data_IF_385667393794
#
_entry.id   IF_385667393794
#
_cell.length_a   1.000
_cell.length_b   1.000
_cell.length_c   1.000
_cell.angle_alpha   90.00
_cell.angle_beta   90.00
_cell.angle_gamma   90.00
#
_symmetry.space_group_name_H-M   'P 1'
#
loop_
_entity.id
_entity.type
_entity.pdbx_description
1 polymer ?
#
# COMPACT_ATOMS: atom_id res chain seq x y z
N UNK A 1 -8.57 -5.50 6.95
CA UNK A 1 -7.33 -5.89 6.70
C UNK A 1 -5.45 -5.22 6.84
N UNK A 2 -5.52 -3.89 6.82
CA UNK A 2 -4.35 -3.67 7.39
C UNK A 2 -4.31 -3.98 8.48
N UNK A 3 -5.23 -3.11 9.38
CA UNK A 3 -5.34 -3.25 10.96
C UNK A 3 -4.86 -4.54 11.83
N UNK A 4 -5.16 -5.41 10.62
CA UNK A 4 -5.02 -6.95 11.37
C UNK A 4 -3.72 -7.60 11.37
N UNK A 5 -2.99 -6.55 10.22
CA UNK A 5 -1.10 -6.85 11.03
C UNK A 5 -0.67 -5.96 11.34
N UNK A 6 -0.84 -4.47 11.25
CA UNK A 6 -0.51 -3.38 11.96
C UNK A 6 -1.71 -2.43 12.65
N UNK A 7 -2.09 -2.28 13.69
CA UNK A 7 -2.67 -1.90 14.29
C UNK A 7 -2.43 -0.26 14.81
N UNK A 8 -3.02 0.68 13.24
CA UNK A 8 -2.87 2.02 13.16
C UNK A 8 -2.75 2.27 11.48
N UNK A 9 -2.23 1.50 11.22
CA UNK A 9 -2.36 1.66 9.60
C UNK A 9 -3.01 2.24 8.96
N UNK A 10 -3.00 3.33 8.35
CA UNK A 10 -3.34 3.77 7.10
C UNK A 10 -3.07 3.54 5.25
N UNK A 11 -4.20 3.38 4.68
CA UNK A 11 -4.05 2.90 3.73
C UNK A 11 -4.19 3.74 2.72
N UNK A 12 -3.71 4.06 1.41
CA UNK A 12 -4.08 5.00 0.74
C UNK A 12 -3.85 4.60 -0.43
N UNK A 13 -4.32 5.02 -1.37
CA UNK A 13 -4.41 4.93 -3.17
C UNK A 13 -3.76 5.95 -3.22
N UNK A 14 -2.51 6.08 -4.68
CA UNK A 14 -1.89 6.89 -5.38
C UNK A 14 -1.77 6.30 -6.44
N UNK A 15 -1.01 7.32 -7.58
CA UNK A 15 -0.58 7.04 -8.86
C UNK A 15 -1.66 7.72 -9.61
N UNK A 16 -2.39 7.16 -10.96
CA UNK A 16 -3.08 7.90 -12.12
C UNK A 16 -4.61 7.72 -11.74
N UNK A 17 -4.61 5.90 -10.56
CA UNK A 17 -5.94 6.23 -10.08
C UNK A 17 -6.49 7.25 -9.10
N UNK A 18 -5.72 8.33 -8.44
CA UNK A 18 -6.15 9.01 -7.39
C UNK A 18 -5.75 9.87 -8.35
N UNK A 19 -5.84 10.62 -9.68
CA UNK A 19 -6.05 11.42 -10.59
C UNK A 19 -6.80 11.56 -11.48
N UNK A 20 -8.03 10.32 -11.45
CA UNK A 20 -9.06 10.36 -12.21
C UNK A 20 -8.74 9.99 -13.25
N UNK A 21 -7.31 9.19 -13.55
CA UNK A 21 -7.05 8.74 -14.95
C UNK A 21 -7.05 7.21 -15.00
N UNK A 22 -8.28 6.46 -15.20
CA UNK A 22 -8.37 4.89 -14.94
C UNK A 22 -7.84 4.46 -16.35
N UNK A 23 -6.98 4.30 -16.48
CA UNK A 23 -6.11 3.06 -18.05
C UNK A 23 -6.37 1.48 -17.61
N UNK A 24 -7.08 1.67 -19.00
CA UNK A 24 -7.50 -0.45 -18.52
C UNK A 24 -6.14 -1.54 -17.89
N UNK A 25 -4.96 -0.96 -17.95
CA UNK A 25 -3.49 -2.17 -17.64
C UNK A 25 -2.77 -1.84 -17.00
N UNK A 26 -2.67 -0.79 -16.29
CA UNK A 26 -1.53 -0.81 -15.13
C UNK A 26 -1.84 0.81 -14.47
N UNK A 27 -2.41 0.31 -12.75
CA UNK A 27 -3.16 1.66 -12.39
C UNK A 27 -3.49 1.41 -10.77
N UNK A 28 -2.82 0.62 -10.38
CA UNK A 28 -3.48 0.36 -8.68
C UNK A 28 -1.81 0.96 -7.38
N UNK A 29 -1.98 1.47 -7.38
CA UNK A 29 -0.39 2.00 -6.32
C UNK A 29 -1.27 2.21 -5.18
N UNK A 30 -1.00 0.91 -3.92
CA UNK A 30 -1.35 1.20 -3.06
C UNK A 30 -0.27 1.77 -2.02
N UNK A 31 -0.52 2.90 -1.05
CA UNK A 31 0.51 2.98 -0.07
C UNK A 31 0.06 2.87 1.14
N UNK A 32 0.84 2.21 1.84
CA UNK A 32 0.28 1.50 3.67
C UNK A 32 1.59 2.39 4.28
N UNK A 33 0.77 3.62 5.07
CA UNK A 33 1.53 4.09 6.41
C UNK A 33 1.63 3.89 7.85
N UNK A 34 2.52 3.32 8.49
CA UNK A 34 2.99 3.20 9.54
C UNK A 34 3.34 3.68 10.50
N UNK A 35 2.12 4.15 11.21
CA UNK A 35 2.87 5.26 12.41
C UNK A 35 3.54 4.77 13.19
N UNK A 36 5.08 4.10 12.98
CA UNK A 36 5.70 3.76 13.94
C UNK A 36 7.26 3.45 13.00
N UNK A 37 8.66 3.72 13.19
CA UNK A 37 9.37 3.76 12.41
C UNK A 37 9.44 2.41 11.66
N UNK A 38 10.06 2.05 11.25
CA UNK A 38 10.14 0.44 10.27
C UNK A 38 11.77 0.32 10.36
N UNK A 39 12.75 -0.51 10.65
CA UNK A 39 13.60 -0.99 10.57
C UNK A 39 14.20 -1.81 9.18
N UNK A 40 14.94 -1.70 8.22
CA UNK A 40 14.90 -2.38 7.42
C UNK A 40 14.73 -3.82 7.02
N UNK A 41 15.26 -4.66 8.28
CA UNK A 41 14.55 -6.04 8.34
C UNK A 41 13.07 -5.90 8.39
N UNK A 42 12.22 -5.21 9.36
CA UNK A 42 11.03 -5.12 9.87
C UNK A 42 10.19 -4.87 8.39
N UNK A 43 10.34 -3.84 8.13
CA UNK A 43 9.99 -3.43 6.51
C UNK A 43 10.25 -4.21 5.44
N UNK A 44 10.60 -4.80 5.68
CA UNK A 44 10.63 -6.02 4.43
C UNK A 44 9.53 -7.05 4.77
N UNK A 45 10.11 -7.89 6.28
CA UNK A 45 8.38 -8.54 6.78
C UNK A 45 7.34 -8.27 6.49
N UNK A 46 7.19 -6.73 6.70
CA UNK A 46 6.14 -6.64 6.69
C UNK A 46 5.27 -5.86 5.50
N UNK A 47 6.24 -5.92 4.51
CA UNK A 47 6.36 -5.69 2.88
C UNK A 47 5.43 -7.01 2.39
N UNK A 48 6.36 -8.17 2.62
CA UNK A 48 5.78 -9.58 2.16
C UNK A 48 4.70 -10.19 3.18
N UNK A 49 4.09 -9.69 4.27
CA UNK A 49 3.44 -10.33 5.17
C UNK A 49 2.08 -9.51 4.53
N UNK A 50 1.82 -8.14 4.14
CA UNK A 50 1.22 -7.17 3.74
C UNK A 50 0.66 -8.15 2.38
N UNK A 51 1.86 -7.90 1.21
CA UNK A 51 1.86 -8.49 -0.16
C UNK A 51 0.45 -9.66 0.26
N UNK A 52 1.29 -11.13 0.74
CA UNK A 52 0.39 -12.47 0.73
C UNK A 52 -0.76 -11.88 1.49
N UNK A 53 -0.82 -11.37 2.44
CA UNK A 53 -2.50 -10.93 2.74
C UNK A 53 -3.12 -10.62 2.13
N UNK A 54 -3.03 -9.45 1.08
CA UNK A 54 -3.20 -9.32 0.26
C UNK A 54 -4.52 -10.08 -0.95
N UNK A 55 -2.79 -10.77 -1.69
CA UNK A 55 -3.38 -11.87 -2.27
C UNK A 55 -4.15 -12.67 -1.95
N UNK A 56 -3.84 -13.16 -1.24
CA UNK A 56 -4.93 -14.34 -0.34
C UNK A 56 -6.56 -13.78 -0.08
N UNK A 57 -6.56 -12.94 0.58
CA UNK A 57 -8.13 -12.27 0.43
C UNK A 57 -8.87 -10.90 -0.59
N UNK A 58 -7.75 -10.92 -1.19
CA UNK A 58 -8.82 -9.86 -2.48
C UNK A 58 -8.77 -11.08 -3.74
N UNK A 59 -7.73 -12.53 -4.01
CA UNK A 59 -7.61 -13.27 -5.16
C UNK A 59 -6.64 -12.82 -6.35
N UNK A 60 -6.09 -11.73 -5.67
CA UNK A 60 -4.82 -10.63 -6.76
C UNK A 60 -4.15 -12.05 -7.09
N UNK A 61 -3.98 -11.80 -8.70
CA UNK A 61 -3.25 -12.87 -9.33
C UNK A 61 -2.03 -12.63 -9.38
N UNK A 62 -1.15 -13.20 -9.35
CA UNK A 62 0.60 -13.16 -9.07
C UNK A 62 0.55 -11.58 -9.93
N UNK A 63 -0.08 -11.87 -11.52
CA UNK A 63 0.32 -10.77 -12.29
C UNK A 63 -0.33 -9.63 -12.37
N UNK A 64 -1.45 -9.92 -11.34
CA UNK A 64 -2.08 -8.12 -11.41
C UNK A 64 -0.83 -6.88 -11.39
N UNK A 65 -1.77 -5.45 -11.94
CA UNK A 65 -0.95 -4.63 -11.88
C UNK A 65 -0.76 -4.18 -10.48
N UNK A 66 -0.70 -4.27 -9.59
CA UNK A 66 -0.90 -3.65 -8.23
C UNK A 66 0.43 -3.57 -7.52
N UNK A 67 0.87 -2.39 -7.27
CA UNK A 67 2.02 -2.00 -7.07
C UNK A 67 1.83 -2.09 -5.24
N UNK A 68 2.47 -2.17 -4.38
CA UNK A 68 2.29 -1.91 -3.07
C UNK A 68 3.48 -1.17 -2.21
N UNK A 69 3.27 -0.41 -1.64
CA UNK A 69 4.48 0.39 -1.23
C UNK A 69 3.73 0.46 0.29
N UNK A 70 5.00 0.41 1.33
CA UNK A 70 4.59 -0.04 3.14
C UNK A 70 6.11 0.34 3.42
N UNK A 71 5.46 2.12 3.87
CA UNK A 71 6.29 3.15 4.67
C UNK A 71 5.82 3.20 5.87
N UNK A 72 6.86 3.68 6.48
CA UNK A 72 7.07 4.79 7.66
C UNK A 72 6.67 6.73 7.60
N UNK A 73 6.42 6.88 8.32
CA UNK A 73 5.99 8.32 8.57
C UNK A 73 6.85 9.37 8.17
N UNK A 74 8.20 8.75 7.99
CA UNK A 74 9.16 9.82 7.44
C UNK A 74 9.44 9.32 6.14
N UNK A 75 9.19 8.19 5.56
CA UNK A 75 9.74 7.81 4.07
C UNK A 75 8.16 7.83 2.95
N UNK A 76 6.91 7.94 3.60
CA UNK A 76 6.08 8.69 3.28
C UNK A 76 6.24 9.57 2.31
N UNK A 77 6.73 10.64 2.88
CA UNK A 77 6.70 11.91 2.79
C UNK A 77 7.48 11.88 1.26
N UNK A 78 8.04 10.80 0.98
CA UNK A 78 8.76 10.82 -0.30
C UNK A 78 7.57 10.62 -1.53
N UNK A 79 6.61 10.32 -1.49
CA UNK A 79 5.18 9.94 -1.82
C UNK A 79 4.57 11.66 -1.95
N UNK A 80 4.62 12.23 -2.93
CA UNK A 80 4.01 13.95 -2.93
C UNK A 80 2.67 14.17 -3.76
N UNK A 81 2.57 13.29 -4.58
CA UNK A 81 1.30 12.86 -5.83
C UNK A 81 -0.19 12.78 -4.88
N UNK A 82 -1.22 12.62 -5.36
CA UNK A 82 -2.62 13.31 -5.05
C UNK A 82 -2.75 11.85 -4.22
N UNK A 83 -3.16 11.69 -3.13
CA UNK A 83 -3.92 10.00 -2.55
C UNK A 83 -5.09 10.34 -2.34
N UNK A 84 -5.83 9.19 -1.77
CA UNK A 84 -7.11 8.91 -1.47
C UNK A 84 -6.91 8.19 -0.28
N UNK A 85 -7.26 8.29 0.83
CA UNK A 85 -7.57 7.43 2.11
C UNK A 85 -8.22 6.37 1.96
N UNK A 86 -8.14 5.53 1.83
CA UNK A 86 -8.98 4.10 2.20
C UNK A 86 -9.69 3.75 3.46
N UNK A 87 -10.56 4.03 3.81
CA UNK A 87 -11.18 3.67 5.15
C UNK A 87 -11.42 2.34 5.60
N UNK A 88 -10.39 1.59 5.63
CA UNK A 88 -10.43 0.09 5.91
C UNK A 88 -10.86 -0.26 7.60
#
# INVERSE_FOLDING_TARGET
MTRDIEPGAEVYVIGGVAEDRITVLSDIDILIVVKRKLEGKEKMELRKKVFFRAMDFYDLPFDAPVELHVEDEESEKKFTGKRIRIET
#
